data_IF_181070810938
#
_entry.id   IF_181070810938
#
_cell.length_a   1.000
_cell.length_b   1.000
_cell.length_c   1.000
_cell.angle_alpha   90.00
_cell.angle_beta   90.00
_cell.angle_gamma   90.00
#
_symmetry.space_group_name_H-M   'P 1'
#
loop_
_entity.id
_entity.type
_entity.pdbx_description
1 polymer ?
#
# COMPACT_ATOMS: atom_id res chain seq x y z
N UNK A 1 3.84 -59.06 -1.46
CA UNK A 1 4.93 -57.84 -1.75
C UNK A 1 3.91 -57.14 -2.44
N UNK A 2 2.86 -55.80 -2.21
CA UNK A 2 1.99 -54.86 -2.45
C UNK A 2 3.40 -53.86 -2.67
N UNK A 3 3.05 -53.48 -4.45
CA UNK A 3 3.81 -52.37 -4.96
C UNK A 3 2.86 -51.14 -4.88
N UNK A 4 3.12 -50.44 -4.46
CA UNK A 4 2.48 -48.84 -4.08
C UNK A 4 3.11 -47.91 -5.35
N UNK A 5 2.00 -47.91 -6.20
CA UNK A 5 2.37 -46.91 -7.20
C UNK A 5 2.31 -45.27 -6.67
N UNK A 6 3.21 -44.62 -6.41
CA UNK A 6 2.47 -43.09 -6.12
C UNK A 6 1.53 -42.86 -7.23
N UNK A 7 0.51 -42.32 -7.02
CA UNK A 7 -0.50 -41.43 -8.01
C UNK A 7 0.30 -39.92 -7.88
N UNK A 8 1.24 -40.02 -8.92
CA UNK A 8 1.49 -38.51 -9.27
C UNK A 8 0.54 -38.38 -10.02
N UNK A 9 -0.13 -37.29 -9.75
CA UNK A 9 -1.15 -36.35 -10.43
C UNK A 9 -0.58 -35.05 -11.06
N UNK A 10 -0.56 -35.73 -11.90
CA UNK A 10 -0.22 -34.51 -12.86
C UNK A 10 -1.36 -33.63 -13.39
N UNK A 11 -1.00 -32.53 -12.24
CA UNK A 11 -0.98 -31.12 -12.57
C UNK A 11 -1.55 -30.45 -14.28
N UNK A 12 -2.65 -30.64 -14.46
CA UNK A 12 -2.71 -30.29 -16.20
C UNK A 12 -2.33 -28.79 -15.76
N UNK A 13 -0.70 -28.09 -16.36
CA UNK A 13 -0.80 -26.79 -16.04
C UNK A 13 -1.32 -26.13 -17.74
N UNK A 14 -1.80 -24.58 -17.17
CA UNK A 14 -2.80 -24.35 -18.31
C UNK A 14 -1.82 -23.34 -19.06
N UNK A 15 -1.97 -23.38 -20.14
CA UNK A 15 -0.74 -22.68 -20.82
C UNK A 15 -2.12 -21.79 -21.99
N UNK A 16 -2.09 -20.13 -21.82
CA UNK A 16 -2.90 -19.45 -22.61
C UNK A 16 -2.15 -17.92 -23.28
N UNK A 17 -2.17 -17.90 -24.54
CA UNK A 17 -1.89 -16.56 -25.12
C UNK A 17 -2.79 -15.34 -24.74
N UNK A 18 -2.58 -14.18 -24.93
CA UNK A 18 -3.01 -12.99 -24.95
C UNK A 18 -2.82 -11.95 -25.55
N UNK A 19 -3.11 -10.78 -25.98
CA UNK A 19 -2.56 -9.76 -26.67
C UNK A 19 -2.11 -8.82 -26.15
N UNK A 20 -2.53 -8.43 -24.86
CA UNK A 20 -2.17 -7.72 -23.65
C UNK A 20 -2.34 -8.62 -22.15
N UNK A 21 -1.36 -8.87 -21.78
CA UNK A 21 -1.25 -9.26 -20.63
C UNK A 21 -1.50 -8.35 -19.25
N UNK A 22 -2.40 -8.14 -18.41
CA UNK A 22 -2.08 -7.22 -17.12
C UNK A 22 -1.55 -8.12 -15.85
N UNK A 23 -0.67 -7.44 -14.96
CA UNK A 23 -0.55 -7.90 -13.75
C UNK A 23 -0.59 -7.16 -12.81
N UNK A 24 -2.06 -7.37 -12.20
CA UNK A 24 -2.90 -6.64 -11.09
C UNK A 24 -4.43 -6.26 -11.66
N UNK A 25 -5.27 -6.35 -11.25
CA UNK A 25 -6.55 -6.00 -11.15
C UNK A 25 -7.25 -4.70 -10.15
N UNK A 26 -5.73 -3.70 -9.91
CA UNK A 26 -6.65 -2.27 -8.88
C UNK A 26 -6.57 -1.54 -9.98
N UNK A 27 -7.01 -0.35 -10.00
CA UNK A 27 -7.39 0.60 -10.36
C UNK A 27 -6.43 0.58 -11.87
N UNK A 28 -5.11 0.85 -11.77
CA UNK A 28 -4.67 0.74 -12.92
C UNK A 28 -4.60 -0.01 -14.22
N UNK A 29 -4.94 -1.32 -13.62
CA UNK A 29 -5.31 -2.20 -14.37
C UNK A 29 -6.23 -2.24 -15.51
N UNK A 30 -7.64 -2.30 -14.13
CA UNK A 30 -8.91 -2.04 -14.96
C UNK A 30 -9.19 -0.51 -15.81
N UNK A 31 -8.45 0.32 -15.43
CA UNK A 31 -8.78 1.40 -16.30
C UNK A 31 -8.07 1.47 -17.62
N UNK A 32 -6.94 0.70 -17.56
CA UNK A 32 -6.22 0.80 -18.83
C UNK A 32 -6.63 -0.32 -19.20
N UNK A 33 -6.88 -1.45 -19.38
CA UNK A 33 -7.87 -2.16 -19.75
C UNK A 33 -9.14 -2.26 -20.45
N UNK A 34 -10.01 -1.59 -19.82
CA UNK A 34 -11.32 -1.16 -20.21
C UNK A 34 -10.66 -0.44 -21.38
N UNK A 35 -10.18 0.58 -20.95
CA UNK A 35 -9.71 1.58 -21.99
C UNK A 35 -8.92 0.98 -23.39
N UNK A 36 -8.35 -0.09 -23.18
CA UNK A 36 -8.12 -0.55 -24.80
C UNK A 36 -8.97 -1.74 -25.04
N UNK A 37 -10.01 -2.10 -24.54
CA UNK A 37 -11.20 -2.61 -24.95
C UNK A 37 -11.86 -2.36 -25.81
N UNK A 38 -12.34 -0.86 -25.01
CA UNK A 38 -12.86 0.26 -25.10
C UNK A 38 -12.59 0.27 -27.09
N UNK A 39 -11.26 0.77 -27.25
CA UNK A 39 -10.70 1.57 -28.49
C UNK A 39 -10.78 0.00 -29.49
N UNK A 40 -10.18 -0.78 -28.79
CA UNK A 40 -10.20 -2.29 -30.02
C UNK A 40 -10.44 -3.62 -28.98
N UNK A 41 -12.20 -3.85 -29.59
CA UNK A 41 -12.81 -5.21 -28.64
C UNK A 41 -12.61 -6.64 -29.10
N UNK A 42 -11.52 -6.19 -30.35
CA UNK A 42 -11.16 -7.79 -30.42
C UNK A 42 -9.79 -8.45 -29.65
N UNK A 43 -9.48 -7.13 -28.80
CA UNK A 43 -7.91 -8.13 -27.76
C UNK A 43 -8.37 -8.90 -26.97
N UNK A 44 -7.49 -9.82 -27.03
CA UNK A 44 -7.50 -10.65 -26.27
C UNK A 44 -6.48 -10.28 -25.09
N UNK A 45 -7.78 -10.19 -24.56
CA UNK A 45 -6.98 -9.26 -22.87
C UNK A 45 -7.07 -10.70 -21.57
N UNK A 46 -5.97 -10.67 -20.68
CA UNK A 46 -5.71 -11.30 -19.32
C UNK A 46 -5.55 -10.16 -18.67
N UNK A 47 -6.22 -10.46 -17.22
CA UNK A 47 -5.93 -9.57 -16.16
C UNK A 47 -5.42 -10.68 -15.34
N UNK A 48 -4.45 -10.69 -14.41
CA UNK A 48 -3.84 -11.33 -13.24
C UNK A 48 -4.16 -11.02 -11.88
N UNK A 49 -5.14 -11.37 -11.31
CA UNK A 49 -5.18 -10.34 -9.92
C UNK A 49 -5.98 -11.85 -9.10
N UNK A 50 -5.39 -11.44 -8.16
CA UNK A 50 -5.66 -13.25 -6.62
C UNK A 50 -7.15 -12.48 -6.17
N UNK A 51 -7.09 -11.38 -5.64
CA UNK A 51 -7.98 -10.91 -5.19
C UNK A 51 -9.49 -10.95 -5.67
N UNK A 52 -10.32 -11.96 -4.68
CA UNK A 52 -11.73 -11.47 -5.22
C UNK A 52 -12.63 -10.11 -4.77
N UNK A 53 -11.61 -9.38 -3.87
CA UNK A 53 -12.81 -8.45 -3.73
C UNK A 53 -11.52 -6.69 -4.00
N UNK A 54 -12.45 -5.95 -4.69
CA UNK A 54 -11.89 -4.64 -4.82
C UNK A 54 -12.29 -3.56 -4.24
N UNK A 55 -11.02 -2.76 -3.50
CA UNK A 55 -11.02 -2.17 -2.61
C UNK A 55 -10.77 -0.33 -2.95
N UNK A 56 -11.35 0.60 -2.91
CA UNK A 56 -11.64 1.51 -2.97
C UNK A 56 -10.81 2.28 -1.89
N UNK A 57 -9.39 2.62 -1.98
CA UNK A 57 -8.74 2.55 -0.89
C UNK A 57 -8.51 3.73 0.14
N UNK A 58 -8.55 4.82 -0.58
CA UNK A 58 -8.66 6.29 -0.32
C UNK A 58 -9.43 6.18 0.59
N UNK A 59 -10.82 5.56 0.71
CA UNK A 59 -11.53 6.04 1.91
C UNK A 59 -11.07 5.33 3.07
N UNK A 60 -10.23 4.31 3.04
CA UNK A 60 -9.80 3.95 4.30
C UNK A 60 -9.55 4.74 5.38
N UNK A 61 -9.03 5.94 4.56
CA UNK A 61 -8.64 7.25 6.07
C UNK A 61 -9.67 7.84 6.17
N UNK A 62 -10.62 8.19 6.19
CA UNK A 62 -12.04 8.63 6.18
C UNK A 62 -12.94 7.57 7.24
N UNK A 63 -12.74 6.62 6.78
CA UNK A 63 -13.07 5.46 7.64
C UNK A 63 -12.81 5.09 8.86
N UNK A 64 -11.22 5.11 8.85
CA UNK A 64 -10.45 5.26 10.14
C UNK A 64 -10.96 7.09 11.06
N UNK A 65 -11.48 7.89 10.60
CA UNK A 65 -11.92 9.74 10.78
C UNK A 65 -13.24 9.19 11.28
N UNK A 66 -14.17 8.43 11.20
CA UNK A 66 -15.29 8.16 11.04
C UNK A 66 -16.67 9.34 10.40
N UNK A 67 -15.82 8.91 9.29
CA UNK A 67 -16.67 9.94 8.23
C UNK A 67 -16.85 9.34 7.10
N UNK A 68 -16.77 7.70 6.59
CA UNK A 68 -17.38 7.34 5.76
C UNK A 68 -17.69 5.64 6.21
N UNK A 69 -18.36 5.04 5.58
CA UNK A 69 -18.92 3.71 6.09
C UNK A 69 -17.93 2.79 5.09
N UNK A 70 -17.46 2.02 6.14
CA UNK A 70 -16.53 0.64 5.23
C UNK A 70 -17.20 -0.37 4.68
N UNK A 71 -18.22 -0.49 5.22
CA UNK A 71 -19.48 -1.80 3.71
C UNK A 71 -19.73 -1.13 2.32
N UNK A 72 -19.36 0.51 2.35
CA UNK A 72 -19.51 1.01 0.59
C UNK A 72 -18.06 1.37 0.27
N UNK A 73 -17.06 0.40 0.69
CA UNK A 73 -15.71 0.38 0.06
C UNK A 73 -15.29 -0.71 -0.68
N UNK A 74 -16.13 -2.38 0.46
CA UNK A 74 -15.05 -3.19 -0.88
C UNK A 74 -16.15 -3.54 -1.64
N UNK A 75 -16.17 -4.15 -2.70
CA UNK A 75 -16.85 -4.37 -4.50
C UNK A 75 -15.99 -5.98 -4.27
N UNK A 76 -16.90 -6.88 -5.20
CA UNK A 76 -16.37 -7.86 -5.70
C UNK A 76 -15.85 -7.67 -7.15
N UNK A 77 -14.69 -8.18 -7.42
CA UNK A 77 -13.29 -7.82 -8.39
C UNK A 77 -14.10 -7.96 -10.16
N UNK A 78 -14.66 -9.36 -9.75
CA UNK A 78 -15.32 -9.89 -10.91
C UNK A 78 -16.42 -8.61 -11.45
N UNK A 79 -17.34 -7.98 -10.60
CA UNK A 79 -17.86 -6.42 -10.93
C UNK A 79 -17.19 -5.49 -11.93
N UNK A 80 -15.74 -5.44 -11.88
CA UNK A 80 -15.41 -4.33 -12.55
C UNK A 80 -13.98 -4.85 -12.88
N UNK A 81 -13.90 -6.06 -13.40
CA UNK A 81 -13.16 -6.74 -14.56
C UNK A 81 -14.10 -6.33 -16.07
N UNK A 82 -13.67 -5.34 -16.92
CA UNK A 82 -14.49 -5.21 -18.24
C UNK A 82 -14.17 -6.17 -19.44
N UNK A 83 -15.81 -5.97 -19.89
CA UNK A 83 -16.01 -6.77 -20.23
C UNK A 83 -15.22 -7.34 -21.77
N UNK A 84 -15.08 -8.58 -22.10
CA UNK A 84 -14.21 -9.09 -22.74
C UNK A 84 -12.98 -9.19 -22.25
N UNK A 85 -11.89 -8.65 -21.30
CA UNK A 85 -11.40 -9.14 -20.48
C UNK A 85 -11.23 -10.91 -20.15
N UNK A 86 -10.45 -11.21 -19.66
CA UNK A 86 -10.72 -12.37 -18.98
C UNK A 86 -10.05 -12.28 -17.49
N UNK A 87 -10.33 -12.78 -16.90
CA UNK A 87 -9.84 -12.82 -15.48
C UNK A 87 -9.03 -13.95 -14.68
N UNK A 88 -8.03 -14.20 -14.63
CA UNK A 88 -7.16 -15.21 -13.85
C UNK A 88 -6.74 -14.79 -12.03
N UNK A 89 -7.72 -15.56 -11.81
CA UNK A 89 -7.55 -15.20 -10.04
C UNK A 89 -6.11 -15.73 -9.92
N UNK A 90 -5.52 -15.53 -10.26
CA UNK A 90 -3.55 -16.20 -9.56
C UNK A 90 -2.47 -15.26 -9.62
N UNK A 91 -1.67 -15.43 -8.53
CA UNK A 91 -0.55 -14.72 -8.00
C UNK A 91 0.24 -14.82 -8.82
N UNK A 92 0.92 -13.77 -10.19
CA UNK A 92 2.13 -13.29 -10.81
C UNK A 92 3.14 -14.15 -10.10
N UNK A 93 4.02 -14.91 -9.88
CA UNK A 93 5.45 -15.43 -9.80
C UNK A 93 6.74 -15.22 -10.40
N UNK A 94 7.01 -15.18 -11.30
CA UNK A 94 7.43 -15.30 -12.72
C UNK A 94 7.56 -14.84 -13.81
N UNK A 95 9.12 -13.84 -13.81
CA UNK A 95 8.67 -13.38 -15.44
C UNK A 95 9.80 -13.86 -16.52
N UNK A 96 9.43 -14.23 -17.43
CA UNK A 96 10.83 -14.35 -18.73
C UNK A 96 10.24 -13.77 -19.42
N UNK A 97 10.66 -12.44 -19.52
CA UNK A 97 10.80 -11.01 -21.12
C UNK A 97 11.15 -11.61 -21.93
N UNK A 98 12.02 -12.81 -22.39
CA UNK A 98 13.01 -12.85 -23.57
C UNK A 98 12.02 -13.90 -24.23
N UNK A 99 11.17 -14.19 -23.41
CA UNK A 99 9.98 -15.62 -23.63
C UNK A 99 8.90 -15.11 -24.09
N UNK A 100 8.65 -13.85 -23.69
CA UNK A 100 7.03 -13.25 -23.42
C UNK A 100 6.36 -14.13 -22.49
N UNK A 101 7.11 -14.70 -21.44
CA UNK A 101 5.76 -15.81 -20.40
C UNK A 101 5.87 -14.84 -18.99
N UNK A 102 5.02 -15.13 -18.43
CA UNK A 102 4.92 -15.21 -17.08
C UNK A 102 3.74 -16.15 -16.28
N UNK A 103 4.71 -16.34 -15.50
CA UNK A 103 4.48 -18.03 -14.51
C UNK A 103 4.10 -17.69 -13.46
N UNK A 104 2.70 -18.35 -13.16
CA UNK A 104 2.07 -18.55 -11.55
C UNK A 104 2.07 -18.83 -10.20
N UNK A 105 1.91 -18.52 -9.12
CA UNK A 105 2.16 -19.36 -7.98
C UNK A 105 1.54 -20.69 -8.78
N UNK A 106 0.25 -21.00 -8.87
CA UNK A 106 -0.60 -22.16 -9.13
C UNK A 106 0.47 -22.91 -10.65
N UNK A 107 1.45 -22.46 -11.18
CA UNK A 107 2.04 -23.59 -12.22
C UNK A 107 1.90 -23.07 -13.56
N UNK A 108 0.76 -22.30 -13.48
CA UNK A 108 0.09 -21.93 -15.28
C UNK A 108 1.00 -20.85 -15.43
N UNK A 109 1.19 -21.27 -17.00
CA UNK A 109 1.93 -19.81 -17.84
C UNK A 109 1.10 -19.42 -18.73
N UNK A 110 1.39 -17.73 -18.56
CA UNK A 110 0.81 -17.34 -19.94
C UNK A 110 1.53 -16.40 -20.25
N UNK A 111 1.40 -16.82 -21.65
CA UNK A 111 2.39 -16.08 -22.82
C UNK A 111 1.43 -14.62 -23.39
N UNK A 112 2.03 -13.61 -23.47
CA UNK A 112 1.75 -12.38 -24.19
C UNK A 112 2.26 -11.58 -25.31
N UNK A 113 1.55 -10.61 -25.96
CA UNK A 113 2.57 -9.89 -27.20
C UNK A 113 2.79 -8.56 -26.36
N UNK A 114 2.36 -8.02 -25.53
CA UNK A 114 2.53 -6.97 -24.38
C UNK A 114 2.08 -7.80 -23.03
N UNK A 115 2.95 -6.78 -22.36
CA UNK A 115 3.00 -6.95 -20.80
C UNK A 115 2.29 -5.72 -19.88
N UNK A 116 1.42 -5.78 -19.11
CA UNK A 116 1.30 -4.20 -18.34
C UNK A 116 1.58 -4.81 -16.81
N UNK A 117 2.40 -3.97 -16.46
CA UNK A 117 2.75 -4.47 -14.57
C UNK A 117 2.55 -3.45 -14.09
N UNK A 118 1.17 -3.69 -12.85
CA UNK A 118 0.48 -2.55 -12.22
C UNK A 118 0.26 -3.69 -11.38
N UNK A 119 0.59 -4.20 -10.42
CA UNK A 119 0.40 -4.66 -8.97
C UNK A 119 0.31 -3.91 -7.68
N UNK A 120 0.64 -2.26 -8.17
CA UNK A 120 0.50 -1.63 -7.17
C UNK A 120 2.05 -1.63 -5.83
N UNK A 121 1.98 -1.45 -4.30
CA UNK A 121 3.06 -1.55 -3.76
C UNK A 121 2.53 -2.25 -2.75
N UNK A 122 3.68 -2.81 -1.93
CA UNK A 122 3.87 -3.65 -0.83
C UNK A 122 4.11 -3.03 0.16
N UNK A 123 3.21 -3.52 1.34
CA UNK A 123 3.37 -2.79 2.72
C UNK A 123 3.65 -3.84 3.67
N UNK A 124 5.23 -3.47 4.18
CA UNK A 124 6.04 -4.07 4.97
C UNK A 124 5.89 -3.95 6.18
N UNK A 125 5.34 -4.37 6.68
CA UNK A 125 4.90 -4.85 8.43
C UNK A 125 5.95 -5.29 9.05
N UNK A 126 6.31 -6.16 8.65
CA UNK A 126 7.43 -6.75 9.49
C UNK A 126 8.98 -5.96 9.66
N UNK A 127 8.85 -4.59 8.65
CA UNK A 127 10.10 -3.75 8.80
C UNK A 127 10.02 -3.35 10.38
N UNK A 128 8.87 -3.27 11.13
CA UNK A 128 8.72 -3.00 12.45
C UNK A 128 8.09 -3.90 13.32
N UNK A 129 9.84 -4.04 13.89
CA UNK A 129 9.65 -4.99 15.04
C UNK A 129 7.97 -5.35 15.84
N UNK A 130 8.03 -6.60 15.92
CA UNK A 130 6.77 -6.76 16.78
C UNK A 130 5.04 -5.68 16.37
N UNK A 131 5.43 -5.23 15.32
CA UNK A 131 4.01 -4.39 14.85
C UNK A 131 3.03 -5.25 13.79
N UNK A 132 3.37 -6.78 13.69
CA UNK A 132 2.32 -7.64 12.96
C UNK A 132 1.55 -8.73 14.44
N UNK A 133 2.27 -8.69 15.44
CA UNK A 133 1.74 -9.74 16.69
C UNK A 133 0.68 -8.56 17.05
N UNK A 134 0.82 -6.99 17.04
CA UNK A 134 -0.09 -6.02 17.71
C UNK A 134 -1.13 -5.11 16.92
N UNK A 135 -0.44 -5.16 15.58
CA UNK A 135 -1.29 -4.39 14.75
C UNK A 135 -3.18 -5.12 15.04
N UNK A 136 -3.84 -3.72 15.04
CA UNK A 136 -5.70 -4.25 15.53
C UNK A 136 -5.81 -4.37 17.14
N UNK A 137 -4.92 -4.28 17.96
CA UNK A 137 -4.94 -4.88 19.25
C UNK A 137 -4.06 -3.63 20.17
N UNK A 138 -4.24 -3.25 21.43
CA UNK A 138 -3.33 -3.01 22.49
C UNK A 138 -3.45 -1.27 22.17
N UNK A 139 -4.82 -0.16 21.24
CA UNK A 139 -4.05 0.93 21.06
C UNK A 139 -3.53 1.35 19.56
N UNK A 140 -2.89 -0.42 18.97
CA UNK A 140 -2.39 -0.46 17.83
C UNK A 140 -3.22 -0.59 16.35
N UNK A 141 -2.90 0.52 15.40
CA UNK A 141 -4.00 0.28 14.58
C UNK A 141 -3.50 1.58 13.20
N UNK A 142 -3.81 0.93 11.79
CA UNK A 142 -3.50 1.67 10.66
C UNK A 142 -4.53 1.56 9.78
N UNK A 143 -4.66 3.01 8.68
CA UNK A 143 -5.60 2.91 7.42
C UNK A 143 -4.87 2.32 6.34
N UNK A 144 -3.77 2.00 6.33
CA UNK A 144 -3.52 1.00 5.04
C UNK A 144 -3.61 -0.29 5.23
N UNK A 145 -4.70 -0.75 6.24
CA UNK A 145 -5.54 -1.94 5.69
C UNK A 145 -6.98 -1.98 5.82
N UNK A 146 -7.83 -2.43 5.21
CA UNK A 146 -9.44 -2.71 5.55
C UNK A 146 -9.57 -3.19 6.44
N UNK A 147 -9.24 -3.94 6.89
CA UNK A 147 -9.38 -4.71 8.31
C UNK A 147 -9.03 -3.98 9.89
N UNK A 148 -8.30 -2.95 9.49
CA UNK A 148 -7.78 -2.16 10.59
C UNK A 148 -8.37 -0.32 10.62
N UNK A 149 -8.91 -0.11 9.57
CA UNK A 149 -9.24 0.87 9.96
C UNK A 149 -10.36 1.53 10.48
N UNK A 150 -11.20 0.67 10.78
CA UNK A 150 -12.37 0.88 11.35
C UNK A 150 -11.85 0.59 13.14
N UNK A 151 -11.19 -0.23 13.32
CA UNK A 151 -10.57 -0.20 14.54
C UNK A 151 -9.85 1.22 15.07
N UNK A 152 -9.44 1.88 13.82
CA UNK A 152 -8.70 3.32 14.27
C UNK A 152 -9.85 4.53 14.83
N UNK A 153 -10.97 4.49 13.98
CA UNK A 153 -12.39 4.67 14.47
C UNK A 153 -12.75 4.81 15.97
N UNK A 154 -13.06 3.54 16.03
CA UNK A 154 -13.25 2.36 16.93
C UNK A 154 -12.45 3.50 18.78
N UNK A 155 -11.08 3.08 18.73
CA UNK A 155 -10.04 3.85 19.48
C UNK A 155 -9.82 5.22 19.56
N UNK A 156 -10.73 6.20 18.90
CA UNK A 156 -11.09 7.81 18.74
C UNK A 156 -12.15 7.88 19.70
N UNK A 157 -13.45 6.86 19.43
CA UNK A 157 -14.90 6.88 20.09
C UNK A 157 -14.01 6.81 21.70
N UNK A 158 -13.86 5.76 21.86
CA UNK A 158 -13.37 4.92 23.10
C UNK A 158 -12.22 6.34 24.10
N UNK A 159 -11.45 6.86 23.10
CA UNK A 159 -10.68 7.92 23.80
C UNK A 159 -11.19 8.84 24.69
N UNK A 160 -10.34 8.63 25.47
CA UNK A 160 -10.98 9.99 27.14
C UNK A 160 -9.79 10.82 27.63
N UNK A 161 -8.35 11.09 26.71
CA UNK A 161 -7.57 11.78 26.94
C UNK A 161 -6.35 10.88 26.97
N UNK A 162 -5.03 11.58 26.80
CA UNK A 162 -3.48 10.94 27.05
C UNK A 162 -3.20 11.32 25.16
N UNK A 163 -2.06 10.16 25.44
CA UNK A 163 -1.42 10.02 24.02
C UNK A 163 -1.75 9.23 22.67
N UNK A 164 -1.34 10.77 21.77
CA UNK A 164 -1.73 9.85 20.23
C UNK A 164 -0.77 9.91 19.77
N UNK A 165 -0.46 9.23 18.78
CA UNK A 165 0.97 9.04 18.20
C UNK A 165 0.37 8.86 17.00
N UNK A 166 0.70 9.11 15.58
CA UNK A 166 0.21 9.65 13.98
C UNK A 166 2.34 9.42 13.65
N UNK A 167 2.52 8.27 13.12
CA UNK A 167 3.53 7.91 12.60
C UNK A 167 3.73 8.02 10.58
N UNK A 168 4.65 8.23 9.67
CA UNK A 168 4.94 8.26 8.59
C UNK A 168 6.77 7.97 8.28
N UNK A 169 6.86 6.61 7.41
CA UNK A 169 8.26 6.03 7.64
C UNK A 169 8.57 7.61 6.67
N UNK A 170 10.13 6.82 6.65
CA UNK A 170 10.79 7.77 5.41
C UNK A 170 11.22 6.79 3.76
N UNK A 171 10.37 5.99 3.76
CA UNK A 171 10.11 5.22 2.64
C UNK A 171 9.24 6.02 1.55
N UNK A 172 9.35 6.14 0.27
CA UNK A 172 7.93 5.79 -0.25
C UNK A 172 6.49 5.35 0.04
N UNK A 173 5.06 5.98 0.12
CA UNK A 173 3.84 5.66 0.43
C UNK A 173 3.01 5.77 -0.08
N UNK A 174 2.26 5.08 -0.92
CA UNK A 174 0.70 5.58 -1.31
C UNK A 174 -0.10 6.81 -0.71
N UNK A 175 0.10 7.85 -1.48
CA UNK A 175 -0.85 8.83 -0.92
C UNK A 175 0.06 9.70 -0.01
N UNK A 176 1.18 10.41 0.45
CA UNK A 176 1.96 11.14 1.19
C UNK A 176 0.92 11.91 1.96
N UNK A 177 0.16 12.06 1.94
CA UNK A 177 -0.79 12.85 3.06
C UNK A 177 -1.69 12.19 3.40
N UNK A 178 -1.72 10.63 3.01
CA UNK A 178 -2.77 9.97 4.19
C UNK A 178 -2.36 9.67 5.45
N UNK A 179 -1.13 9.89 5.83
CA UNK A 179 -0.34 9.50 7.31
C UNK A 179 -0.77 10.70 7.73
N UNK A 180 -1.23 12.17 7.38
CA UNK A 180 -1.42 13.23 8.10
C UNK A 180 -3.14 13.40 8.22
N UNK A 181 -3.94 12.87 7.21
CA UNK A 181 -4.85 13.15 7.13
C UNK A 181 -6.30 12.52 8.18
N UNK A 182 -5.90 11.37 8.21
CA UNK A 182 -6.29 10.77 10.01
C UNK A 182 -5.78 11.59 10.96
N UNK A 183 -4.70 12.10 11.15
CA UNK A 183 -4.63 12.87 12.17
C UNK A 183 -4.91 14.09 12.38
N UNK A 184 -5.01 14.90 11.44
CA UNK A 184 -6.33 16.34 11.26
C UNK A 184 -7.82 15.92 11.68
N UNK A 185 -8.00 14.32 10.93
CA UNK A 185 -9.83 13.97 10.83
C UNK A 185 -9.81 13.44 12.88
N UNK A 186 -8.77 12.95 13.04
CA UNK A 186 -8.57 12.78 14.99
C UNK A 186 -8.66 14.08 15.46
N UNK A 187 -7.77 14.93 14.75
CA UNK A 187 -8.06 16.36 16.13
C UNK A 187 -9.14 16.88 16.05
N UNK A 188 -9.91 17.08 14.61
CA UNK A 188 -11.34 17.30 14.48
C UNK A 188 -11.83 16.46 15.30
N UNK A 189 -12.57 15.62 15.48
CA UNK A 189 -12.91 14.72 16.37
C UNK A 189 -12.91 15.20 17.64
N UNK A 190 -11.40 14.67 18.24
CA UNK A 190 -11.35 15.13 19.75
C UNK A 190 -12.13 17.03 20.39
N UNK A 191 -11.63 17.78 19.29
CA UNK A 191 -11.99 18.94 19.48
C UNK A 191 -13.74 19.22 19.45
N UNK A 192 -14.33 18.24 18.49
CA UNK A 192 -15.60 18.56 18.73
C UNK A 192 -16.34 17.60 19.63
N UNK A 193 -15.46 16.73 20.50
CA UNK A 193 -15.96 15.85 21.44
C UNK A 193 -15.50 16.18 23.00
N UNK A 194 -15.17 18.06 23.10
CA UNK A 194 -13.86 18.37 24.01
C UNK A 194 -13.56 17.86 24.12
N UNK A 195 -12.19 16.94 23.89
CA UNK A 195 -11.30 15.81 24.13
C UNK A 195 -10.05 16.39 23.71
N UNK A 196 -10.03 17.77 22.88
CA UNK A 196 -8.71 18.34 22.12
C UNK A 196 -7.58 18.70 23.40
N UNK A 197 -7.79 19.19 24.40
CA UNK A 197 -6.94 19.55 25.42
C UNK A 197 -6.58 18.85 26.32
N UNK A 198 -7.19 17.68 26.60
CA UNK A 198 -7.03 16.17 27.21
C UNK A 198 -5.92 15.33 26.31
N UNK A 199 -5.39 15.79 25.11
CA UNK A 199 -4.92 15.43 24.31
C UNK A 199 -3.59 15.64 24.06
N UNK A 200 -2.80 14.99 24.25
CA UNK A 200 -1.53 14.91 23.67
C UNK A 200 -1.03 14.39 21.84
N UNK A 201 -1.89 14.92 21.09
CA UNK A 201 -1.29 14.40 19.49
C UNK A 201 0.04 15.01 19.09
N UNK A 202 0.71 13.69 18.41
CA UNK A 202 2.17 13.77 17.98
C UNK A 202 2.28 13.06 16.88
N UNK A 203 2.81 13.96 16.15
CA UNK A 203 3.05 13.78 14.12
C UNK A 203 4.57 12.94 14.35
N UNK A 204 4.81 11.49 14.53
CA UNK A 204 6.18 10.86 14.23
C UNK A 204 6.76 10.84 13.06
N UNK A 205 7.70 11.58 12.08
CA UNK A 205 7.98 11.19 10.80
C UNK A 205 9.46 10.54 10.77
N UNK A 206 9.66 10.11 9.56
CA UNK A 206 10.79 9.67 8.96
C UNK A 206 11.39 11.07 8.10
N UNK A 207 10.18 11.73 7.72
CA UNK A 207 10.55 12.90 6.75
C UNK A 207 11.14 14.29 7.21
N UNK A 208 11.26 15.38 6.77
CA UNK A 208 11.70 16.71 6.70
C UNK A 208 10.97 18.00 7.26
N UNK A 209 9.80 17.78 6.75
CA UNK A 209 8.59 18.51 6.89
C UNK A 209 7.71 17.66 6.76
N UNK A 210 6.25 18.48 7.28
CA UNK A 210 4.81 18.24 7.59
C UNK A 210 4.18 17.99 5.76
N UNK A 211 5.03 18.75 4.83
CA UNK A 211 4.39 18.17 3.11
C UNK A 211 5.53 18.81 2.11
N UNK A 212 5.60 18.09 1.01
CA UNK A 212 6.53 18.64 -0.15
C UNK A 212 6.94 19.34 -0.68
N UNK A 213 5.36 20.12 -0.70
CA UNK A 213 4.56 20.95 -1.20
C UNK A 213 4.59 22.06 -0.67
N UNK A 214 5.56 23.30 -1.03
CA UNK A 214 5.82 24.56 -0.29
C UNK A 214 4.46 25.23 -0.07
N UNK A 215 3.51 25.46 -0.90
CA UNK A 215 2.54 26.29 -0.92
C UNK A 215 1.48 25.66 -0.30
N UNK A 216 1.20 24.71 0.37
CA UNK A 216 0.35 23.57 1.04
C UNK A 216 0.77 23.58 2.33
N UNK A 217 2.15 23.82 2.25
CA UNK A 217 2.82 23.20 3.48
C UNK A 217 2.31 24.72 4.76
N UNK A 218 2.65 25.27 4.65
CA UNK A 218 2.16 27.13 4.90
C UNK A 218 0.69 26.91 6.15
N UNK A 219 -0.28 26.36 4.80
CA UNK A 219 -1.58 26.14 5.67
C UNK A 219 -1.56 25.11 6.53
N UNK A 220 -1.07 23.91 5.86
CA UNK A 220 -1.25 22.61 7.13
C UNK A 220 -0.29 23.17 8.34
N UNK A 221 0.77 23.92 8.70
CA UNK A 221 1.55 24.35 9.64
C UNK A 221 0.33 25.21 10.42
N UNK A 222 -0.25 25.80 9.89
CA UNK A 222 -1.61 26.46 10.86
C UNK A 222 -2.66 26.00 11.10
N UNK A 223 -3.06 24.70 10.12
CA UNK A 223 -3.51 23.43 11.59
C UNK A 223 -3.16 22.92 12.35
N UNK A 224 -1.71 22.38 12.14
CA UNK A 224 -1.12 21.91 12.92
C UNK A 224 -0.77 22.44 14.37
N UNK A 225 -0.80 24.33 14.14
CA UNK A 225 -1.28 25.13 15.42
C UNK A 225 -2.35 24.99 16.26
N UNK A 226 -3.14 25.21 15.00
CA UNK A 226 -4.98 25.31 15.51
C UNK A 226 -5.25 23.97 16.62
N UNK A 227 -4.82 22.64 16.08
CA UNK A 227 -4.77 21.37 16.67
C UNK A 227 -3.64 21.33 18.02
N UNK A 228 -2.90 21.93 18.10
CA UNK A 228 -2.00 22.21 19.06
C UNK A 228 -0.91 20.60 18.87
N UNK A 229 -0.95 20.36 17.47
CA UNK A 229 -0.32 18.74 17.58
C UNK A 229 1.33 19.10 17.27
N UNK A 230 1.89 18.32 17.93
CA UNK A 230 3.75 18.22 18.10
C UNK A 230 4.45 17.38 16.94
N UNK A 231 5.03 17.76 16.34
CA UNK A 231 6.01 17.33 15.14
C UNK A 231 7.24 17.41 14.98
N UNK A 232 7.73 15.47 15.38
CA UNK A 232 8.48 15.14 15.89
C UNK A 232 9.19 14.84 13.83
N UNK A 233 10.20 15.94 13.43
CA UNK A 233 10.69 15.03 11.89
C UNK A 233 12.07 14.06 12.25
N UNK A 234 12.72 13.52 11.21
CA UNK A 234 13.76 12.79 11.41
C UNK A 234 13.49 11.56 12.23
N UNK A 235 12.06 11.07 12.44
CA UNK A 235 11.98 9.97 13.44
C UNK A 235 11.67 8.89 12.74
N UNK A 236 12.10 7.45 12.86
CA UNK A 236 11.93 6.47 11.92
C UNK A 236 11.50 5.24 13.31
N UNK A 237 10.56 4.78 13.29
CA UNK A 237 9.60 3.74 14.03
C UNK A 237 10.21 2.45 13.59
N UNK A 238 10.53 1.60 14.61
CA UNK A 238 11.67 0.86 14.38
C UNK A 238 10.70 -0.78 15.21
N UNK A 239 10.50 -0.54 16.51
CA UNK A 239 9.50 -1.51 17.02
C UNK A 239 8.02 -0.53 18.18
N UNK A 240 7.07 -1.61 18.16
CA UNK A 240 6.38 -1.85 19.28
C UNK A 240 5.82 -2.54 20.04
N UNK A 241 5.90 -1.68 21.15
CA UNK A 241 5.64 -2.59 22.64
C UNK A 241 4.22 -2.42 22.85
N UNK A 242 3.00 -3.51 22.01
CA UNK A 242 2.03 -2.93 22.21
C UNK A 242 1.97 -3.44 23.78
N UNK A 243 1.25 -4.72 24.37
CA UNK A 243 1.34 -4.92 25.81
C UNK A 243 1.33 -3.58 26.62
N UNK A 244 2.83 -3.66 26.29
CA UNK A 244 3.10 -2.22 27.55
C UNK A 244 2.97 -0.63 27.06
N UNK A 245 2.24 -0.72 25.89
CA UNK A 245 1.64 0.62 24.83
C UNK A 245 3.27 1.79 24.63
N UNK A 246 4.59 1.08 24.23
CA UNK A 246 5.56 2.22 24.21
C UNK A 246 5.86 1.58 22.74
N UNK A 247 6.34 2.77 21.78
CA UNK A 247 6.71 2.77 20.42
C UNK A 247 8.27 3.30 20.68
N UNK A 248 9.25 2.50 20.25
CA UNK A 248 10.87 2.57 19.61
C UNK A 248 10.88 3.16 18.75
N UNK A 249 11.26 4.59 18.29
CA UNK A 249 11.61 5.74 17.34
C UNK A 249 13.25 5.68 17.34
N UNK A 250 14.24 5.80 16.09
CA UNK A 250 15.05 5.95 15.77
C UNK A 250 15.30 7.47 15.03
N UNK A 251 16.57 8.03 15.75
CA UNK A 251 16.86 9.69 14.42
C UNK A 251 17.14 9.05 13.69
N UNK A 252 16.91 10.25 12.52
CA UNK A 252 17.79 9.77 11.19
C UNK A 252 18.02 10.90 10.47
N UNK A 253 18.14 12.11 11.21
CA UNK A 253 18.97 13.91 11.42
C UNK A 253 20.22 13.36 11.70
N UNK A 254 21.28 14.38 11.12
CA UNK A 254 22.63 14.59 11.72
C UNK A 254 22.87 14.47 13.39
N UNK A 255 22.05 15.54 13.70
CA UNK A 255 21.94 15.84 15.37
C UNK A 255 21.27 14.90 15.90
N UNK A 256 20.56 13.82 15.64
CA UNK A 256 19.86 12.96 16.16
C UNK A 256 19.90 11.22 15.61
N UNK A 257 20.95 10.87 14.85
CA UNK A 257 21.46 9.83 14.17
C UNK A 257 21.55 9.16 14.98
N UNK A 258 20.65 7.82 14.85
CA UNK A 258 20.85 6.14 15.84
C UNK A 258 20.28 6.63 16.93
N UNK A 259 20.21 7.57 17.58
CA UNK A 259 19.20 8.13 19.11
C UNK A 259 17.99 7.46 18.87
N UNK A 260 18.18 6.41 19.93
CA UNK A 260 17.04 5.82 20.73
C UNK A 260 15.95 6.65 21.30
N UNK A 261 14.84 6.50 21.03
CA UNK A 261 13.48 6.68 22.12
C UNK A 261 12.09 5.94 22.34
N UNK A 262 12.41 5.91 23.03
CA UNK A 262 10.62 5.46 23.53
C UNK A 262 10.01 6.31 24.10
N UNK A 263 8.70 6.23 23.55
CA UNK A 263 7.57 6.94 23.70
C UNK A 263 5.87 6.11 24.17
N UNK A 264 5.81 6.66 25.61
CA UNK A 264 4.47 6.03 25.51
C UNK A 264 3.39 6.37 24.98
N UNK A 265 1.96 5.61 24.28
CA UNK A 265 0.98 5.85 23.93
C UNK A 265 -0.33 5.27 24.26
N UNK A 266 -1.12 6.14 24.05
CA UNK A 266 -2.74 5.15 24.30
C UNK A 266 -3.17 4.86 22.91
N UNK A 267 -3.16 5.51 21.60
CA UNK A 267 -3.74 5.08 20.63
C UNK A 267 -1.96 5.51 19.12
N UNK A 268 -2.10 4.79 18.72
CA UNK A 268 -0.63 4.48 17.74
C UNK A 268 -0.84 4.02 16.54
N UNK A 269 -1.08 5.34 15.72
CA UNK A 269 -1.45 4.79 14.08
C UNK A 269 -0.71 4.86 13.16
N UNK A 270 -0.03 3.69 12.99
CA UNK A 270 0.85 3.35 11.87
C UNK A 270 0.71 3.18 10.64
N UNK A 271 1.91 4.20 9.98
CA UNK A 271 2.02 4.04 8.31
C UNK A 271 3.11 3.36 8.28
N UNK A 272 3.01 1.83 7.85
CA UNK A 272 4.01 0.93 7.35
C UNK A 272 4.81 1.65 6.00
N UNK A 273 6.16 0.98 6.91
CA UNK A 273 7.09 1.41 4.98
C UNK A 273 6.60 0.65 4.08
N UNK A 274 6.62 0.93 3.27
CA UNK A 274 6.10 0.54 1.92
C UNK A 274 7.47 0.73 0.67
N UNK A 275 7.37 -0.97 -0.42
CA UNK A 275 8.53 -0.44 -1.31
C UNK A 275 7.87 -1.33 -2.51
N UNK A 276 8.88 -1.71 -3.39
CA UNK A 276 7.87 -2.18 -4.81
C UNK A 276 7.70 -3.95 -4.05
N UNK A 277 6.75 -4.49 -4.53
CA UNK A 277 6.54 -5.96 -4.55
C UNK A 277 7.47 -6.87 -4.37
N UNK A 278 8.13 -7.89 -3.61
CA UNK A 278 8.75 -8.67 -3.69
C UNK A 278 9.40 -9.44 -5.20
N UNK A 279 7.92 -9.75 -5.65
CA UNK A 279 8.25 -10.77 -7.06
C UNK A 279 8.94 -9.34 -7.74
N UNK A 280 8.05 -8.45 -7.90
CA UNK A 280 8.90 -7.52 -8.88
C UNK A 280 10.33 -7.32 -8.74
N UNK A 281 10.95 -6.90 -7.28
CA UNK A 281 12.44 -6.79 -6.83
C UNK A 281 12.97 -7.56 -7.85
N UNK A 282 12.80 -9.00 -7.15
CA UNK A 282 13.21 -9.68 -7.43
C UNK A 282 13.25 -10.58 -9.04
N UNK A 283 12.95 -9.91 -9.95
CA UNK A 283 12.70 -10.22 -11.08
C UNK A 283 13.51 -8.99 -12.45
N UNK A 284 13.70 -10.29 -13.78
CA UNK A 284 14.48 -9.11 -14.33
C UNK A 284 13.80 -7.44 -14.92
N UNK A 285 12.20 -7.02 -14.57
CA UNK A 285 11.71 -5.74 -14.55
C UNK A 285 12.17 -5.13 -13.61
N UNK A 286 12.81 -4.95 -12.64
CA UNK A 286 12.96 -4.09 -11.45
C UNK A 286 14.83 -3.54 -11.92
N UNK A 287 14.10 -1.98 -11.71
CA UNK A 287 15.84 -1.34 -11.23
C UNK A 287 16.37 -1.73 -9.97
N UNK A 288 17.80 -0.98 -10.02
CA UNK A 288 18.29 -1.06 -8.61
C UNK A 288 17.37 -0.78 -7.29
N UNK A 289 16.24 -0.19 -7.40
CA UNK A 289 15.39 0.20 -6.28
C UNK A 289 14.43 -0.59 -6.22
N UNK A 290 14.08 -1.61 -7.71
CA UNK A 290 13.50 -2.70 -7.36
C UNK A 290 12.08 -2.31 -7.83
N UNK A 291 11.68 -1.30 -8.21
CA UNK A 291 10.84 -0.56 -8.90
C UNK A 291 10.79 -1.11 -10.18
N UNK A 292 9.47 -1.45 -11.59
CA UNK A 292 9.56 -2.14 -13.14
C UNK A 292 10.10 -0.66 -13.61
N UNK A 293 11.47 -1.00 -14.19
CA UNK A 293 11.93 -0.05 -14.57
C UNK A 293 11.58 0.26 -16.32
N UNK A 294 10.98 1.87 -16.06
CA UNK A 294 10.36 2.52 -17.34
C UNK A 294 10.79 3.73 -17.72
N UNK A 295 11.02 4.15 -19.01
CA UNK A 295 11.17 5.64 -19.59
C UNK A 295 9.95 6.37 -18.57
N UNK A 296 9.59 7.60 -18.03
CA UNK A 296 8.96 8.74 -18.17
C UNK A 296 8.11 9.27 -18.84
N UNK A 297 8.20 9.19 -20.01
CA UNK A 297 7.54 10.05 -20.83
C UNK A 297 6.92 8.56 -22.08
N UNK A 298 7.31 7.49 -21.62
CA UNK A 298 6.46 6.80 -22.26
C UNK A 298 5.52 5.51 -21.59
N UNK A 299 5.82 5.27 -20.52
CA UNK A 299 5.96 4.16 -19.26
C UNK A 299 6.40 2.63 -20.03
N UNK A 300 7.32 2.79 -20.91
CA UNK A 300 7.65 1.92 -21.54
C UNK A 300 8.82 1.34 -20.89
N UNK A 301 9.01 -0.49 -20.91
CA UNK A 301 10.41 -0.93 -19.96
C UNK A 301 11.46 -0.51 -20.90
N UNK A 302 12.19 0.15 -20.34
CA UNK A 302 13.83 0.83 -20.65
C UNK A 302 14.47 -0.47 -21.45
N UNK A 303 14.26 -1.87 -21.23
CA UNK A 303 14.94 -2.97 -22.14
C UNK A 303 13.85 -3.85 -22.93
N UNK A 304 12.63 -3.60 -22.41
CA UNK A 304 11.41 -4.54 -23.51
C UNK A 304 10.67 -3.79 -23.62
N UNK A 305 10.36 -3.03 -25.10
CA UNK A 305 9.89 -2.65 -25.79
C UNK A 305 8.23 -2.95 -25.55
N UNK A 306 7.93 -4.46 -25.36
CA UNK A 306 6.36 -5.10 -25.13
C UNK A 306 6.08 -5.18 -23.94
N UNK A 307 7.12 -4.13 -23.14
CA UNK A 307 6.43 -4.18 -21.17
C UNK A 307 6.15 -2.92 -21.16
N UNK A 308 5.29 -2.25 -20.19
CA UNK A 308 4.77 -1.20 -19.71
C UNK A 308 4.40 -1.77 -18.35
N UNK A 309 4.56 -0.43 -17.38
CA UNK A 309 4.08 -0.50 -16.41
C UNK A 309 3.44 1.07 -16.04
N UNK A 310 2.28 1.01 -15.18
CA UNK A 310 1.88 1.72 -14.28
C UNK A 310 1.01 1.60 -13.44
N UNK A 311 1.34 3.14 -12.53
CA UNK A 311 0.64 2.77 -11.07
C UNK A 311 1.60 2.95 -10.35
N UNK A 312 1.73 2.38 -8.82
CA UNK A 312 2.85 2.70 -7.75
C UNK A 312 3.52 1.58 -8.06
N UNK A 313 3.85 0.46 -8.70
CA UNK A 313 4.92 -0.51 -9.13
C UNK A 313 5.53 0.07 -10.06
N UNK A 314 5.84 1.09 -10.75
CA UNK A 314 6.52 1.66 -11.66
C UNK A 314 7.28 2.63 -11.15
N UNK A 315 8.72 2.75 -11.53
CA UNK A 315 10.00 3.50 -11.28
C UNK A 315 9.65 5.32 -11.50
N UNK A 316 8.37 5.31 -11.92
CA UNK A 316 8.39 6.84 -12.09
C UNK A 316 8.71 8.09 -11.26
N UNK A 317 8.95 9.02 -11.30
CA UNK A 317 9.80 10.31 -10.33
C UNK A 317 9.07 10.60 -9.63
N UNK A 318 7.50 11.00 -10.07
CA UNK A 318 6.25 11.10 -8.89
C UNK A 318 5.93 10.49 -8.08
N UNK A 319 5.58 11.11 -7.16
CA UNK A 319 4.40 10.32 -5.42
C UNK A 319 4.16 8.93 -6.05
N UNK A 320 3.97 8.22 -4.89
CA UNK A 320 2.83 7.30 -5.19
C UNK A 320 1.80 7.23 -4.34
N UNK A 321 0.28 7.08 -5.47
CA UNK A 321 -0.65 7.50 -4.86
C UNK A 321 -2.23 6.42 -4.96
#
# INVERSE_FOLDING_TARGET
>A
MVTFHPFQNKINMITAHFNVLFIGGGNAGLSASAYLLLQKPTLKVGIIEPSSKHYYQPAWTLVGGGVYDIDKIERNEKDYIPKGATWLQEFAQTFQPEQNNVTTREGNTYTYDYLVVCPGIQLNWDAIKALPETLGKNGVTSNYSFKYAPYTFELLKNFKGGNILFHSPNTPVKCGGAPQKIMYLAADYLRKHNLLDKSNIQFWSGGTKIFGVPKYEKTLLKVIERYKIKTNFFQSLVEVDGPNKKARFVGLGEHNKGVETWVDFDVLHITPPQGPPDFIKNSPLANAAGWVDVDKGTLQHVLFPNIFSLGDASSLPTSKT
#
